data_IF_155715148802
#
_entry.id   IF_155715148802
#
_cell.length_a   1.000
_cell.length_b   1.000
_cell.length_c   1.000
_cell.angle_alpha   90.00
_cell.angle_beta   90.00
_cell.angle_gamma   90.00
#
_symmetry.space_group_name_H-M   'P 1'
#
loop_
_entity.id
_entity.type
_entity.pdbx_description
1 polymer ?
#
# COMPACT_ATOMS: atom_id res chain seq x y z
N UNK A 1 -21.22 8.76 -6.18
CA UNK A 1 -21.00 9.72 -6.17
C UNK A 1 -20.41 10.55 -7.43
N UNK A 2 -20.60 11.55 -8.24
CA UNK A 2 -20.32 11.96 -9.40
C UNK A 2 -18.87 11.70 -9.50
N UNK A 3 -17.71 12.17 -10.73
CA UNK A 3 -16.91 12.51 -11.13
C UNK A 3 -16.55 13.78 -10.26
N UNK A 4 -17.36 15.00 -10.71
CA UNK A 4 -16.82 15.94 -10.47
C UNK A 4 -17.11 16.37 -8.61
N UNK A 5 -17.67 15.05 -7.82
CA UNK A 5 -17.64 15.37 -6.54
C UNK A 5 -16.43 14.98 -5.71
N UNK A 6 -16.10 13.90 -6.50
CA UNK A 6 -14.57 13.34 -6.11
C UNK A 6 -13.00 14.18 -6.68
N UNK A 7 -13.38 15.32 -7.71
CA UNK A 7 -12.30 15.63 -8.20
C UNK A 7 -12.30 16.98 -7.08
N UNK A 8 -13.30 17.40 -7.13
CA UNK A 8 -13.35 18.41 -5.99
C UNK A 8 -12.81 17.98 -4.46
N UNK A 9 -13.10 17.09 -3.77
CA UNK A 9 -12.40 16.55 -2.91
C UNK A 9 -10.83 15.80 -3.17
N UNK A 10 -10.69 15.89 -4.10
CA UNK A 10 -8.75 15.41 -4.13
C UNK A 10 -8.62 16.76 -4.48
N UNK A 11 -8.84 17.70 -5.09
CA UNK A 11 -8.34 19.63 -5.42
C UNK A 11 -8.04 19.79 -3.96
N UNK A 12 -9.22 19.69 -2.95
CA UNK A 12 -9.03 19.91 -1.58
C UNK A 12 -7.63 19.69 -0.56
N UNK A 13 -7.47 18.11 -0.82
CA UNK A 13 -6.50 17.50 0.07
C UNK A 13 -4.81 18.20 -0.53
N UNK A 14 -4.11 18.62 0.68
CA UNK A 14 -2.87 18.30 0.92
C UNK A 14 -2.32 17.67 -0.14
N UNK A 15 -0.47 18.09 -0.64
CA UNK A 15 0.13 17.21 -0.66
C UNK A 15 0.42 16.78 -2.34
N UNK A 16 1.45 16.26 -2.39
CA UNK A 16 1.38 14.87 -3.67
C UNK A 16 0.64 14.23 -3.83
N UNK A 17 -0.32 13.57 -4.80
CA UNK A 17 -1.05 13.11 -4.93
C UNK A 17 -0.55 12.39 -6.36
N UNK A 18 -0.01 10.58 -6.44
CA UNK A 18 -0.16 9.51 -6.95
C UNK A 18 -1.19 8.48 -7.33
N UNK A 19 -1.81 8.61 -8.60
CA UNK A 19 -2.91 7.68 -8.58
C UNK A 19 -2.36 5.94 -9.36
N UNK A 20 -2.39 5.09 -8.27
CA UNK A 20 -2.42 3.79 -8.96
C UNK A 20 -3.56 3.14 -9.51
N UNK A 21 -4.05 2.83 -11.06
CA UNK A 21 -5.21 2.91 -11.46
C UNK A 21 -5.80 1.27 -11.18
N UNK A 22 -7.23 1.62 -10.91
CA UNK A 22 -8.04 0.24 -10.67
C UNK A 22 -8.46 0.17 -11.65
N UNK A 23 -9.52 -1.01 -11.92
CA UNK A 23 -10.51 -0.87 -12.88
C UNK A 23 -11.91 -0.93 -12.61
N UNK A 24 -12.00 -0.29 -11.47
CA UNK A 24 -13.65 0.59 -11.47
C UNK A 24 -12.75 2.68 -11.45
N UNK A 25 -11.51 2.55 -11.84
CA UNK A 25 -11.72 4.49 -11.94
C UNK A 25 -12.04 4.55 -13.26
N UNK A 26 -12.58 6.13 -12.71
CA UNK A 26 -13.00 7.13 -14.28
C UNK A 26 -11.80 7.84 -14.80
N UNK A 27 -12.49 8.39 -15.47
CA UNK A 27 -11.54 9.19 -15.93
C UNK A 27 -11.93 10.69 -15.40
N UNK A 28 -10.47 10.37 -13.62
CA UNK A 28 -10.70 12.34 -13.13
C UNK A 28 -9.43 12.95 -14.09
N UNK A 29 -9.85 14.20 -13.69
CA UNK A 29 -8.51 15.30 -14.33
C UNK A 29 -7.25 14.67 -13.96
N UNK A 30 -6.63 14.63 -14.83
CA UNK A 30 -5.35 14.34 -14.58
C UNK A 30 -4.86 15.09 -13.90
N UNK A 31 -4.54 16.70 -14.18
CA UNK A 31 -3.91 17.43 -13.41
C UNK A 31 -4.23 17.46 -11.89
N UNK A 32 -4.58 16.74 -11.30
CA UNK A 32 -5.33 16.49 -9.72
C UNK A 32 -3.90 15.44 -9.23
N UNK A 33 -2.88 15.05 -10.21
CA UNK A 33 -2.04 14.25 -9.90
C UNK A 33 -0.85 14.36 -10.25
N UNK A 34 0.54 13.95 -9.59
CA UNK A 34 2.02 13.94 -10.39
C UNK A 34 2.18 13.27 -11.36
N UNK A 35 1.79 11.72 -10.74
CA UNK A 35 1.78 10.85 -11.88
C UNK A 35 0.39 9.74 -11.90
N UNK A 36 0.40 9.22 -12.78
CA UNK A 36 -0.96 8.20 -12.99
C UNK A 36 -0.32 6.80 -13.26
N UNK A 37 -0.11 5.74 -13.01
CA UNK A 37 0.25 4.82 -13.82
C UNK A 37 -0.55 3.44 -13.16
N UNK A 38 -0.24 2.00 -13.76
CA UNK A 38 -0.74 0.90 -13.24
C UNK A 38 0.21 0.33 -12.29
N UNK A 39 1.50 0.24 -12.30
CA UNK A 39 2.51 -0.03 -10.90
C UNK A 39 3.43 1.02 -11.11
N UNK A 40 3.80 1.00 -9.81
CA UNK A 40 5.45 2.18 -9.86
C UNK A 40 6.08 1.65 -8.48
N UNK A 41 7.73 1.86 -8.71
CA UNK A 41 8.40 1.38 -7.57
C UNK A 41 8.41 2.92 -7.02
N UNK A 42 8.78 2.95 -5.42
CA UNK A 42 9.21 3.89 -4.21
C UNK A 42 10.27 3.65 -3.60
N UNK A 43 11.07 4.25 -3.34
CA UNK A 43 12.06 3.88 -2.02
C UNK A 43 11.73 5.08 -0.82
N UNK A 44 11.17 4.57 0.10
CA UNK A 44 11.19 5.90 1.96
C UNK A 44 11.99 5.55 2.82
N UNK A 45 12.22 5.92 3.82
CA UNK A 45 13.29 5.24 4.49
C UNK A 45 14.39 4.22 4.34
N UNK A 46 14.63 4.06 2.84
CA UNK A 46 15.64 2.88 2.95
C UNK A 46 14.68 2.01 2.40
N UNK A 47 13.63 1.65 2.84
CA UNK A 47 12.22 0.47 2.43
C UNK A 47 12.11 0.77 0.77
N UNK A 48 11.80 -0.44 0.40
CA UNK A 48 11.20 -0.83 -1.25
C UNK A 48 9.80 -1.18 -1.23
N UNK A 49 9.20 -0.32 -1.74
CA UNK A 49 7.62 -0.45 -2.42
C UNK A 49 7.23 -0.69 -3.99
N UNK A 50 7.05 -1.66 -3.63
CA UNK A 50 5.95 -2.21 -5.03
C UNK A 50 4.26 -1.82 -5.02
N UNK A 51 3.62 -0.78 -5.83
CA UNK A 51 2.61 -0.57 -5.66
C UNK A 51 1.74 -0.96 -6.95
N UNK A 52 0.41 -1.96 -6.84
CA UNK A 52 -0.23 -1.76 -7.79
C UNK A 52 -1.71 -2.08 -7.27
N UNK A 53 -2.18 -1.64 -7.90
CA UNK A 53 -4.42 -1.86 -7.84
C UNK A 53 -4.94 -3.54 -6.72
N UNK A 54 -3.93 -4.65 -8.01
CA UNK A 54 -4.02 -5.96 -7.82
C UNK A 54 -2.97 -6.39 -7.20
N UNK A 55 -3.18 -7.44 -5.75
CA UNK A 55 -1.99 -8.43 -4.97
C UNK A 55 -1.17 -8.88 -6.18
N UNK A 56 -0.28 -9.02 -6.07
CA UNK A 56 0.96 -9.43 -6.82
C UNK A 56 1.21 -10.76 -6.02
N UNK A 57 1.89 -12.17 -6.62
CA UNK A 57 2.25 -13.55 -6.18
C UNK A 57 3.83 -12.93 -6.16
N UNK A 58 4.43 -12.40 -6.61
CA UNK A 58 6.04 -11.89 -6.47
C UNK A 58 5.89 -10.61 -7.10
N UNK A 59 6.97 -9.64 -6.76
CA UNK A 59 7.26 -8.04 -6.93
C UNK A 59 8.58 -8.25 -6.91
N UNK A 60 9.09 -6.68 -7.27
CA UNK A 60 10.37 -6.23 -6.91
C UNK A 60 10.89 -6.06 -5.43
N UNK A 61 12.14 -6.78 -5.46
CA UNK A 61 13.12 -6.88 -4.13
C UNK A 61 12.07 -8.08 -3.40
N UNK A 62 10.78 -8.67 -3.54
CA UNK A 62 9.96 -9.57 -2.33
C UNK A 62 11.26 -10.47 -1.61
N UNK A 63 12.24 -10.96 -2.03
CA UNK A 63 13.58 -11.89 -1.28
C UNK A 63 14.40 -11.07 -0.76
N UNK A 64 14.49 -9.73 -1.56
CA UNK A 64 15.20 -8.82 -0.57
C UNK A 64 14.21 -8.10 0.58
N UNK A 65 13.15 -8.19 0.95
CA UNK A 65 12.27 -7.71 1.73
C UNK A 65 11.81 -6.62 1.53
N UNK A 66 11.47 -6.01 0.55
CA UNK A 66 10.75 -5.62 -0.24
C UNK A 66 9.03 -5.50 -0.06
N UNK A 67 8.17 -4.48 0.47
CA UNK A 67 6.98 -4.92 0.34
C UNK A 67 5.85 -4.58 -0.87
N UNK A 68 4.92 -5.36 -0.83
CA UNK A 68 4.16 -4.93 -1.86
C UNK A 68 2.14 -4.02 -1.60
N UNK A 69 2.10 -3.08 -1.92
CA UNK A 69 0.81 -2.42 -1.29
C UNK A 69 -0.40 -2.77 -2.36
N UNK A 70 -1.20 -3.37 -2.53
CA UNK A 70 -2.21 -3.26 -3.07
C UNK A 70 -3.62 -3.17 -2.74
N UNK A 71 -4.74 -2.76 -3.21
CA UNK A 71 -6.26 -3.12 -2.86
C UNK A 71 -7.15 -4.12 -3.85
N UNK A 72 -8.06 -3.78 -4.61
CA UNK A 72 -9.22 -4.45 -4.86
C UNK A 72 -9.66 -5.39 -4.54
N UNK A 73 -9.00 -6.04 -3.42
CA UNK A 73 -9.94 -7.38 -3.27
C UNK A 73 -10.70 -7.23 -2.01
N UNK A 74 -11.22 -5.68 -1.27
CA UNK A 74 -12.41 -5.66 -0.15
C UNK A 74 -12.06 -6.35 0.92
N UNK A 75 -10.90 -7.23 1.52
CA UNK A 75 -10.43 -7.48 2.38
C UNK A 75 -10.35 -6.85 3.67
N UNK A 76 -11.05 -7.55 4.63
CA UNK A 76 -10.58 -7.27 6.53
C UNK A 76 -8.96 -7.46 6.75
N UNK A 77 -8.40 -6.69 7.82
CA UNK A 77 -7.90 -6.64 8.72
C UNK A 77 -6.99 -7.87 8.52
N UNK A 78 -7.90 -9.03 8.78
CA UNK A 78 -7.10 -10.40 8.96
C UNK A 78 -6.74 -10.92 7.66
N UNK A 79 -6.88 -9.81 6.65
CA UNK A 79 -5.67 -10.22 5.52
C UNK A 79 -4.62 -10.15 5.44
N UNK A 80 -4.28 -9.29 6.00
CA UNK A 80 -2.71 -8.43 6.49
C UNK A 80 -2.07 -9.29 6.99
N UNK A 81 -2.70 -9.71 8.52
CA UNK A 81 -2.65 -10.74 9.51
C UNK A 81 -2.09 -11.74 8.86
N UNK A 82 -2.89 -12.36 8.44
CA UNK A 82 -2.41 -13.89 7.92
C UNK A 82 -0.85 -13.78 6.48
N UNK A 83 -1.03 -12.57 5.66
CA UNK A 83 0.43 -11.83 5.03
C UNK A 83 1.64 -12.36 6.06
N UNK A 84 1.42 -11.20 6.95
CA UNK A 84 2.09 -11.19 8.32
C UNK A 84 2.76 -12.49 8.63
N UNK A 85 1.78 -13.18 9.21
CA UNK A 85 2.05 -14.70 9.95
C UNK A 85 2.56 -15.60 8.99
N UNK A 86 2.73 -15.32 7.61
CA UNK A 86 3.41 -16.25 6.55
C UNK A 86 4.43 -15.29 6.02
N UNK A 87 5.14 -14.50 7.18
CA UNK A 87 6.57 -13.97 6.80
C UNK A 87 6.38 -12.94 5.40
N UNK A 88 5.10 -12.75 4.08
CA UNK A 88 4.76 -12.47 3.45
C UNK A 88 4.73 -10.71 3.41
N UNK A 89 5.50 -9.56 3.52
CA UNK A 89 5.30 -8.37 2.74
C UNK A 89 4.59 -8.14 2.38
N UNK A 90 3.11 -8.36 1.58
CA UNK A 90 1.64 -7.67 0.99
C UNK A 90 1.36 -6.84 2.50
N UNK A 91 0.45 -6.24 1.59
CA UNK A 91 -0.68 -5.47 2.70
C UNK A 91 -1.33 -4.95 1.63
N UNK A 92 -3.23 -5.00 1.64
CA UNK A 92 -4.01 -4.47 1.50
C UNK A 92 -4.22 -2.91 1.97
N UNK A 93 -3.99 -2.05 1.25
CA UNK A 93 -4.18 -0.81 1.77
C UNK A 93 -5.68 -0.36 1.51
N UNK A 94 -6.19 -1.02 1.19
CA UNK A 94 -8.14 -0.22 0.59
C UNK A 94 -8.55 -0.29 2.02
N UNK A 95 -9.90 0.68 2.07
CA UNK A 95 -10.27 1.21 3.47
C UNK A 95 -10.58 0.31 4.20
N UNK A 96 -11.75 -0.78 3.53
CA UNK A 96 -12.55 -1.94 3.88
C UNK A 96 -11.38 -2.71 5.05
N UNK A 97 -9.81 -2.89 4.80
CA UNK A 97 -8.72 -3.55 5.72
C UNK A 97 -8.47 -2.49 6.65
N UNK A 98 -8.67 -1.29 6.55
CA UNK A 98 -8.25 0.00 7.51
C UNK A 98 -9.14 1.05 7.82
N UNK A 99 -10.11 -0.05 8.29
CA UNK A 99 -11.67 1.40 9.06
C UNK A 99 -11.42 2.35 8.19
N UNK A 100 -11.85 2.97 7.06
CA UNK A 100 -12.07 3.49 6.57
C UNK A 100 -10.87 4.72 6.21
N UNK A 101 -9.82 4.91 6.80
CA UNK A 101 -8.59 5.54 7.25
C UNK A 101 -7.20 5.49 6.31
N UNK A 102 -6.49 6.42 5.74
CA UNK A 102 -5.29 6.39 4.96
C UNK A 102 -4.26 5.89 5.97
N UNK A 103 -3.60 4.98 5.54
CA UNK A 103 -1.86 3.97 6.09
C UNK A 103 -0.86 4.89 5.71
N UNK A 104 -0.33 5.11 6.73
CA UNK A 104 1.31 5.60 6.62
C UNK A 104 2.38 4.21 6.41
N UNK A 105 3.01 4.97 5.54
CA UNK A 105 4.71 3.94 5.53
C UNK A 105 4.88 3.57 6.79
N UNK A 106 5.06 4.36 7.70
CA UNK A 106 5.39 4.03 9.75
C UNK A 106 4.31 2.99 9.93
N UNK A 107 2.93 3.46 9.59
CA UNK A 107 2.05 1.92 9.77
C UNK A 107 2.70 0.66 9.53
N UNK A 108 2.81 0.72 8.18
CA UNK A 108 2.76 -0.50 7.65
C UNK A 108 4.31 -1.16 8.02
N UNK A 109 5.29 -0.14 7.97
CA UNK A 109 7.07 -0.80 8.67
C UNK A 109 6.55 -1.29 9.96
N UNK A 110 5.84 -0.60 10.62
CA UNK A 110 5.62 -0.89 12.16
C UNK A 110 4.86 -2.30 12.76
N UNK A 111 3.78 -2.44 11.56
CA UNK A 111 2.87 -3.54 11.57
C UNK A 111 3.54 -5.04 10.81
N UNK A 112 4.87 -5.07 9.77
CA UNK A 112 5.57 -5.90 10.01
C UNK A 112 6.96 -5.91 10.41
N UNK A 113 7.13 -4.49 11.58
CA UNK A 113 8.19 -4.54 12.45
C UNK A 113 8.33 -5.21 13.68
N UNK A 114 6.90 -5.83 13.54
CA UNK A 114 6.75 -6.20 15.70
C UNK A 114 7.09 -7.52 15.61
N UNK A 115 7.64 -8.29 14.90
CA UNK A 115 8.13 -9.58 15.41
C UNK A 115 9.70 -9.74 15.44
N UNK A 116 10.50 -8.57 14.94
CA UNK A 116 12.05 -8.50 15.37
C UNK A 116 12.37 -8.09 16.67
N UNK A 117 12.07 -8.86 17.91
CA UNK A 117 12.86 -9.05 19.22
C UNK A 117 12.76 -10.47 19.59
N UNK A 118 12.85 -11.67 18.65
CA UNK A 118 12.73 -13.26 19.31
C UNK A 118 13.73 -13.72 18.35
N UNK A 119 14.97 -14.49 18.47
CA UNK A 119 16.15 -13.81 19.20
C UNK A 119 17.69 -14.37 18.56
N UNK A 120 18.34 -13.36 19.29
CA UNK A 120 20.09 -13.05 18.18
C UNK A 120 20.98 -13.57 19.56
N UNK A 121 20.48 -13.56 20.86
CA UNK A 121 21.56 -13.73 21.62
C UNK A 121 21.55 -15.53 22.43
N UNK A 122 21.91 -16.07 21.28
CA UNK A 122 22.68 -17.87 21.52
C UNK A 122 23.52 -18.37 21.26
N UNK A 123 24.51 -17.31 20.93
CA UNK A 123 26.10 -17.85 20.75
C UNK A 123 27.14 -17.98 21.86
N UNK A 124 27.52 -19.04 21.79
CA UNK A 124 28.85 -19.52 22.98
C UNK A 124 28.52 -19.26 23.92
#
# INVERSE_FOLDING_TARGET
MKIEDADELIRKMNGKKYLIIGNHDKKYDPRLFEDIRDFMKVSVDGRNFALMHYPMLSWPKKSSGGYQLHGHIHARMEYNEANRAEGIRRYDVGVDANNFFPVSVKQIKDFFGAQMSVDDNNFI
#
